data_IF_098175543189
#
_entry.id   IF_098175543189
#
_cell.length_a   1.000
_cell.length_b   1.000
_cell.length_c   1.000
_cell.angle_alpha   90.00
_cell.angle_beta   90.00
_cell.angle_gamma   90.00
#
_symmetry.space_group_name_H-M   'P 1'
#
loop_
_entity.id
_entity.type
_entity.pdbx_description
1 polymer ?
#
# COMPACT_ATOMS: atom_id res chain seq x y z
N UNK A 1 -11.20 20.93 7.87
CA UNK A 1 -11.44 19.46 7.79
C UNK A 1 -11.13 18.53 8.73
N UNK A 2 -11.68 17.51 8.83
CA UNK A 2 -11.21 16.65 9.89
C UNK A 2 -10.11 15.77 9.21
N UNK A 3 -9.26 14.86 9.46
CA UNK A 3 -8.34 14.03 8.89
C UNK A 3 -8.91 12.69 9.36
N UNK A 4 -8.46 11.56 9.03
CA UNK A 4 -8.55 10.31 9.06
C UNK A 4 -7.16 9.61 10.04
N UNK A 5 -7.62 9.00 10.91
CA UNK A 5 -6.26 8.45 11.39
C UNK A 5 -6.52 6.77 10.66
N UNK A 6 -4.70 6.90 10.45
CA UNK A 6 -4.73 5.66 9.23
C UNK A 6 -4.19 4.64 10.19
N UNK A 7 -4.68 3.11 10.24
CA UNK A 7 -4.66 1.97 11.36
C UNK A 7 -3.86 1.29 10.00
N UNK A 8 -3.09 0.71 10.43
CA UNK A 8 -2.30 -0.41 9.36
C UNK A 8 -2.13 -1.73 10.27
N UNK A 9 -3.25 -2.85 9.76
CA UNK A 9 -3.48 -3.20 10.84
C UNK A 9 -2.14 -4.81 10.60
N UNK A 10 -2.12 -5.39 11.53
CA UNK A 10 -1.13 -6.54 11.60
C UNK A 10 -0.70 -7.74 10.62
N UNK A 11 -2.42 -8.00 9.59
CA UNK A 11 -1.58 -8.34 8.29
C UNK A 11 -1.48 -7.93 7.45
N UNK A 12 -1.49 -6.63 7.53
CA UNK A 12 -1.27 -5.48 6.18
C UNK A 12 0.63 -5.26 6.43
N UNK A 13 0.81 -5.18 7.76
CA UNK A 13 1.71 -5.12 8.15
C UNK A 13 3.25 -6.29 7.77
N UNK A 14 2.35 -7.38 7.81
CA UNK A 14 3.22 -8.79 7.90
C UNK A 14 3.23 -8.59 6.08
N UNK A 15 2.07 -7.98 5.28
CA UNK A 15 2.52 -8.10 4.14
C UNK A 15 3.92 -6.95 3.85
N UNK A 16 4.10 -6.24 4.49
CA UNK A 16 5.15 -5.01 4.11
C UNK A 16 6.26 -5.33 4.61
N UNK A 17 6.13 -6.32 5.54
CA UNK A 17 7.47 -7.24 5.96
C UNK A 17 8.00 -8.00 4.90
N UNK A 18 6.83 -9.14 4.41
CA UNK A 18 7.15 -10.11 3.43
C UNK A 18 7.74 -9.20 2.19
N UNK A 19 7.47 -8.29 2.04
CA UNK A 19 7.54 -7.34 0.33
C UNK A 19 9.47 -6.88 1.12
N UNK A 20 9.39 -6.67 1.78
CA UNK A 20 10.83 -6.10 2.46
C UNK A 20 12.16 -6.85 2.45
N UNK A 21 11.54 -8.20 2.79
CA UNK A 21 12.17 -9.85 2.89
C UNK A 21 12.82 -10.33 1.55
N UNK A 22 11.64 -9.76 1.06
CA UNK A 22 11.50 -10.36 -0.15
C UNK A 22 12.72 -9.33 -1.38
N UNK A 23 12.70 -8.23 -1.27
CA UNK A 23 13.27 -7.61 -2.29
C UNK A 23 14.82 -7.64 -1.29
N UNK A 24 14.74 -7.19 0.01
CA UNK A 24 16.13 -7.40 0.40
C UNK A 24 16.93 -8.43 0.77
N UNK A 25 16.67 -9.77 0.85
CA UNK A 25 17.12 -10.99 0.78
C UNK A 25 16.87 -11.76 -0.77
N UNK A 26 16.10 -11.67 -1.23
CA UNK A 26 15.32 -12.55 -2.58
C UNK A 26 16.22 -11.57 -3.94
N UNK A 27 16.12 -10.76 -4.08
CA UNK A 27 16.73 -10.17 -4.54
C UNK A 27 18.03 -9.49 -4.42
N UNK A 28 18.13 -8.99 -2.80
CA UNK A 28 19.61 -8.88 -2.82
C UNK A 28 19.66 -7.76 -2.77
N UNK A 29 18.81 -6.61 -2.43
CA UNK A 29 18.50 -5.17 -3.10
C UNK A 29 17.94 -4.22 -1.40
N UNK A 30 19.17 -4.42 -0.46
CA UNK A 30 18.13 -3.64 0.64
C UNK A 30 18.33 -2.29 0.86
N UNK A 31 18.52 -1.82 -0.33
CA UNK A 31 18.08 0.02 0.03
C UNK A 31 17.04 0.15 -1.22
N UNK A 32 17.33 -0.75 -2.23
CA UNK A 32 15.56 -0.60 -2.80
C UNK A 32 14.07 -1.03 -2.15
N UNK A 33 14.55 -2.08 -1.13
CA UNK A 33 13.70 -2.23 0.10
C UNK A 33 13.28 -1.20 0.58
N UNK A 34 14.09 -0.45 1.09
CA UNK A 34 13.48 1.03 1.99
C UNK A 34 13.01 1.97 0.84
N UNK A 35 13.64 1.88 -0.06
CA UNK A 35 12.10 3.02 -0.90
C UNK A 35 11.33 2.79 -1.18
N UNK A 36 11.18 1.45 -1.90
CA UNK A 36 10.27 0.57 -2.04
C UNK A 36 9.06 0.94 -0.86
N UNK A 37 9.30 0.62 0.39
CA UNK A 37 8.72 0.27 1.24
C UNK A 37 7.98 1.74 2.11
N UNK A 38 8.84 2.71 2.09
CA UNK A 38 8.77 4.00 1.92
C UNK A 38 7.61 4.46 1.09
N UNK A 39 7.76 4.32 0.07
CA UNK A 39 6.57 4.33 -0.90
C UNK A 39 5.22 4.29 -0.75
N UNK A 40 4.88 3.26 -0.49
CA UNK A 40 4.14 2.51 0.10
C UNK A 40 3.18 3.33 1.37
N UNK A 41 4.09 3.41 2.51
CA UNK A 41 4.02 3.97 3.51
C UNK A 41 3.62 5.25 2.80
N UNK A 42 3.92 6.03 2.37
CA UNK A 42 4.15 7.81 1.68
C UNK A 42 2.18 7.75 1.42
N UNK A 43 1.94 6.55 0.61
CA UNK A 43 0.59 6.70 -0.42
C UNK A 43 -0.45 6.13 0.97
N UNK A 44 -0.23 5.26 1.33
CA UNK A 44 -0.96 5.04 2.75
C UNK A 44 -1.28 5.87 3.86
N UNK A 45 -0.54 6.90 4.05
CA UNK A 45 -0.26 8.03 4.75
C UNK A 45 -1.60 9.14 4.28
N UNK A 46 -1.75 9.11 2.54
CA UNK A 46 -2.21 9.99 1.84
C UNK A 46 -3.33 9.51 2.42
N UNK A 47 -4.40 8.62 2.63
CA UNK A 47 -5.94 8.59 2.69
C UNK A 47 -6.38 9.38 3.96
N UNK A 48 -5.46 10.00 4.71
CA UNK A 48 -6.34 10.52 5.83
C UNK A 48 -6.45 11.64 5.33
N UNK A 49 -6.66 12.01 3.86
CA UNK A 49 -8.13 13.29 3.90
C UNK A 49 -8.56 12.96 2.85
N UNK A 50 -8.91 12.06 1.89
CA UNK A 50 -9.64 11.58 0.91
C UNK A 50 -9.51 10.37 0.93
N UNK A 51 -9.92 9.21 1.80
CA UNK A 51 -10.22 7.86 1.15
C UNK A 51 -10.92 7.58 0.55
N UNK A 52 -12.12 7.96 0.38
CA UNK A 52 -13.37 7.81 -0.31
C UNK A 52 -13.06 8.16 -1.70
N UNK A 53 -12.21 9.28 -1.88
CA UNK A 53 -12.33 9.23 -3.50
C UNK A 53 -11.60 8.00 -4.25
N UNK A 54 -11.39 6.91 -3.26
CA UNK A 54 -11.10 5.51 -3.97
C UNK A 54 -12.19 4.79 -4.42
N UNK A 55 -12.38 3.61 -5.23
CA UNK A 55 -13.45 3.26 -5.56
C UNK A 55 -13.56 1.57 -4.67
N UNK A 56 -14.85 1.41 -4.76
CA UNK A 56 -15.01 0.10 -3.60
C UNK A 56 -14.90 -0.98 -4.85
N UNK A 57 -14.12 -2.47 -4.34
CA UNK A 57 -13.84 -3.36 -5.11
C UNK A 57 -15.01 -4.33 -5.93
N UNK A 58 -15.39 -4.45 -6.55
CA UNK A 58 -16.45 -4.66 -7.20
C UNK A 58 -16.95 -6.30 -7.22
N UNK A 59 -15.85 -6.99 -6.55
CA UNK A 59 -16.30 -8.51 -6.17
C UNK A 59 -17.00 -8.64 -4.48
N UNK A 60 -17.85 -9.30 -4.88
CA UNK A 60 -18.15 -10.18 -3.42
C UNK A 60 -17.33 -10.89 -2.58
N UNK A 61 -17.50 -10.73 -1.36
CA UNK A 61 -17.98 -10.25 -0.55
C UNK A 61 -17.31 -8.86 0.19
N UNK A 62 -16.17 -8.80 -0.74
CA UNK A 62 -15.89 -7.22 -0.64
C UNK A 62 -16.08 -5.77 -0.88
N UNK A 63 -16.89 -6.12 -1.87
CA UNK A 63 -17.73 -4.99 -2.15
C UNK A 63 -19.22 -4.29 -0.83
N UNK A 64 -19.86 -5.64 -0.71
CA UNK A 64 -20.62 -5.29 0.40
C UNK A 64 -19.96 -5.09 1.71
N UNK A 65 -19.05 -5.06 1.82
CA UNK A 65 -18.03 -5.16 3.24
C UNK A 65 -17.44 -3.67 3.12
N UNK A 66 -17.16 -3.02 2.48
CA UNK A 66 -16.72 -1.45 1.85
C UNK A 66 -15.39 -1.54 1.47
N UNK A 67 -14.69 -2.63 1.00
CA UNK A 67 -13.47 -2.48 0.96
C UNK A 67 -13.04 -1.65 -0.46
N UNK A 68 -12.36 -0.95 -0.12
CA UNK A 68 -11.95 0.16 -1.42
C UNK A 68 -9.97 -0.52 -1.55
N UNK A 69 -9.98 -0.05 -2.81
CA UNK A 69 -9.02 -0.09 -3.44
C UNK A 69 -8.07 0.87 -3.91
N UNK A 70 -6.69 0.95 -3.29
CA UNK A 70 -6.05 2.18 -3.83
C UNK A 70 -4.92 1.60 -4.64
N UNK A 71 -4.55 2.14 -5.81
CA UNK A 71 -3.26 1.16 -7.00
C UNK A 71 -2.23 2.12 -6.67
N UNK A 72 -1.20 1.88 -6.21
CA UNK A 72 0.16 2.77 -6.55
C UNK A 72 1.56 2.09 -6.87
N UNK A 73 1.58 2.11 -8.38
CA UNK A 73 2.69 1.71 -9.51
C UNK A 73 2.01 0.15 -9.55
N UNK A 74 2.41 -1.12 -9.00
CA UNK A 74 2.51 -2.45 -9.17
C UNK A 74 2.24 -2.60 -7.62
N UNK A 75 1.78 -2.03 -7.05
CA UNK A 75 1.22 -2.67 -5.57
C UNK A 75 -0.87 -2.11 -5.64
N UNK A 76 -1.23 -3.26 -4.61
CA UNK A 76 -2.62 -3.12 -4.60
C UNK A 76 -2.74 -2.63 -2.65
N UNK A 77 -3.53 -1.47 -2.23
CA UNK A 77 -3.62 -1.17 -1.18
C UNK A 77 -5.03 -1.12 -0.88
N UNK A 78 -5.59 -2.38 0.01
CA UNK A 78 -7.03 -2.89 0.47
C UNK A 78 -7.12 -2.28 1.88
N UNK A 79 -8.49 -1.38 1.53
CA UNK A 79 -8.74 -0.11 2.81
C UNK A 79 -10.02 -0.48 3.00
N UNK A 80 -10.34 -0.16 4.15
CA UNK A 80 -11.90 0.25 4.98
C UNK A 80 -12.15 1.31 5.80
N UNK A 81 -12.95 2.31 5.15
CA UNK A 81 -13.44 3.58 6.11
C UNK A 81 -14.32 3.31 6.65
N UNK A 82 -13.57 3.72 8.07
CA UNK A 82 -14.83 3.33 9.63
C UNK A 82 -15.30 5.11 9.35
N UNK A 83 -15.91 5.51 9.06
CA UNK A 83 -16.48 6.92 9.18
C UNK A 83 -17.07 7.54 10.49
N UNK A 84 -17.90 6.55 11.39
CA UNK A 84 -18.37 6.57 12.06
C UNK A 84 -16.57 7.03 13.26
N UNK A 85 -15.76 6.66 13.47
CA UNK A 85 -14.63 7.05 14.41
C UNK A 85 -13.43 7.55 13.46
N UNK A 86 -13.66 8.31 12.01
CA UNK A 86 -12.88 8.87 11.13
C UNK A 86 -11.61 8.08 11.12
N UNK A 87 -11.70 6.84 10.83
CA UNK A 87 -10.65 6.24 10.98
C UNK A 87 -10.78 5.17 9.71
N UNK A 88 -8.90 5.08 9.44
CA UNK A 88 -9.32 4.01 7.93
C UNK A 88 -7.91 2.84 8.68
N UNK A 89 -8.56 2.09 8.68
CA UNK A 89 -8.15 0.46 8.53
C UNK A 89 -7.32 0.06 7.03
N UNK A 90 -6.17 -0.04 6.95
CA UNK A 90 -5.36 -0.71 5.47
C UNK A 90 -5.26 -2.07 6.33
N UNK A 91 -6.19 -3.02 5.31
CA UNK A 91 -6.44 -4.39 5.62
C UNK A 91 -5.44 -5.44 5.32
N UNK A 92 -4.83 -5.07 3.78
CA UNK A 92 -4.13 -5.65 2.98
C UNK A 92 -2.98 -5.11 2.03
N UNK A 93 -2.04 -5.65 1.98
CA UNK A 93 -0.94 -4.66 0.55
C UNK A 93 -0.77 -6.08 -0.34
N UNK A 94 -1.27 -5.87 -1.71
CA UNK A 94 -0.76 -6.82 -3.10
C UNK A 94 0.36 -6.36 -3.73
N UNK A 95 1.16 -6.77 -4.23
CA UNK A 95 2.00 -6.50 -5.33
C UNK A 95 2.40 -7.83 -6.29
N UNK A 96 2.66 -7.47 -7.35
CA UNK A 96 3.09 -8.42 -8.60
C UNK A 96 4.07 -8.90 -8.32
N UNK A 97 5.21 -10.09 -7.80
CA UNK A 97 6.12 -10.41 -7.69
C UNK A 97 6.79 -10.65 -8.92
N UNK A 98 5.99 -11.33 -9.67
CA UNK A 98 6.40 -11.79 -11.11
C UNK A 98 7.56 -10.82 -11.85
N UNK A 99 7.21 -9.11 -11.95
CA UNK A 99 8.23 -8.79 -12.86
C UNK A 99 9.02 -7.63 -11.59
N UNK A 100 8.95 -7.84 -10.47
CA UNK A 100 9.31 -6.98 -9.96
C UNK A 100 10.81 -6.22 -9.73
N UNK A 101 12.14 -7.63 -10.07
CA UNK A 101 12.96 -6.73 -10.36
C UNK A 101 13.14 -5.95 -11.61
N UNK A 102 12.87 -6.17 -12.68
CA UNK A 102 12.33 -4.96 -13.54
C UNK A 102 11.66 -3.62 -13.01
N UNK A 103 10.26 -3.81 -12.34
CA UNK A 103 9.72 -2.87 -12.14
C UNK A 103 10.66 -2.12 -11.11
N UNK A 104 11.41 -2.78 -10.17
CA UNK A 104 12.19 -1.80 -9.45
C UNK A 104 12.97 -1.21 -9.67
N UNK A 105 13.25 -1.52 -10.49
CA UNK A 105 14.86 -0.62 -11.39
C UNK A 105 14.62 0.44 -12.10
N UNK A 106 13.07 0.26 -12.58
CA UNK A 106 12.87 1.44 -13.49
C UNK A 106 11.83 2.54 -12.88
N UNK A 107 11.16 2.17 -11.70
CA UNK A 107 10.26 2.95 -11.07
C UNK A 107 10.74 3.57 -9.54
N UNK A 108 11.53 2.75 -8.87
CA UNK A 108 11.72 3.18 -7.83
C UNK A 108 13.08 3.85 -7.40
N UNK A 109 13.59 3.46 -8.47
CA UNK A 109 15.32 4.42 -8.45
C UNK A 109 14.93 5.58 -8.54
N UNK A 110 13.88 5.98 -9.45
CA UNK A 110 13.59 7.76 -9.26
C UNK A 110 12.99 8.28 -8.20
N UNK A 111 12.39 7.53 -7.78
CA UNK A 111 11.92 7.97 -6.51
C UNK A 111 12.44 8.78 -5.33
N UNK A 112 14.05 8.14 -5.71
CA UNK A 112 14.48 8.88 -4.78
C UNK A 112 15.11 10.45 -5.11
N UNK A 113 15.07 10.64 -6.12
CA UNK A 113 15.32 11.92 -6.90
C UNK A 113 13.80 12.84 -6.98
N UNK A 114 12.97 12.51 -6.88
CA UNK A 114 11.80 13.31 -7.33
C UNK A 114 11.22 14.05 -5.73
N UNK A 115 11.30 13.21 -4.91
CA UNK A 115 11.27 13.98 -3.41
C UNK A 115 12.32 14.72 -2.90
#
# INVERSE_FOLDING_TARGET
MDEYKIVITPDAEADLNELDEYISFHLMAPDTAIRCIRYIRSKIAGLRKTPKRYSLIEDEPWHSRGIRRMNAKNFAVFFYVYEKYNEVYVQNIIYQKRDLPGILSERYADLDESD
#
